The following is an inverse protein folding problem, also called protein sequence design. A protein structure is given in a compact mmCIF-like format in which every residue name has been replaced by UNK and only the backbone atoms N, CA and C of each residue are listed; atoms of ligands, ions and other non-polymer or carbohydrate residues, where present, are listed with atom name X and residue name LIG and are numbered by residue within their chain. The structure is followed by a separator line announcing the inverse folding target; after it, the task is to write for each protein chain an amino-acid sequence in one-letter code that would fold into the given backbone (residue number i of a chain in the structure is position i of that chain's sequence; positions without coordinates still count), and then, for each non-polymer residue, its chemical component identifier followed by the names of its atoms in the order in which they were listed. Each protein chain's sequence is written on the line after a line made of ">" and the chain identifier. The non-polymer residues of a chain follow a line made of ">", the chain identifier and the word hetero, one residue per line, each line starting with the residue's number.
data_IF_131465433664
#
_entry.id   IF_131465433664
#
_cell.length_a   1.000
_cell.length_b   1.000
_cell.length_c   1.000
_cell.angle_alpha   90.00
_cell.angle_beta   90.00
_cell.angle_gamma   90.00
#
_symmetry.space_group_name_H-M   'P 1'
#
loop_
_entity.id
_entity.type
_entity.pdbx_description
1 polymer ?
#
# COMPACT_ATOMS: atom_id res chain seq x y z
N UNK A 1 24.61 -5.93 6.20
CA UNK A 1 23.74 -4.99 5.08
C UNK A 1 24.69 -3.39 5.77
N UNK A 2 25.18 -2.84 4.99
CA UNK A 2 25.71 -1.43 4.70
C UNK A 2 24.51 -0.53 5.15
N UNK A 3 24.96 0.73 6.14
CA UNK A 3 24.15 1.88 6.31
C UNK A 3 23.17 2.71 5.18
N UNK A 4 24.15 2.61 4.43
CA UNK A 4 23.97 3.54 3.02
C UNK A 4 22.89 2.81 2.10
N UNK A 5 23.32 1.14 1.69
CA UNK A 5 22.41 1.17 1.09
C UNK A 5 20.96 1.00 1.64
N UNK A 6 21.05 0.48 2.80
CA UNK A 6 19.81 0.50 3.83
C UNK A 6 18.71 1.80 3.85
N UNK A 7 19.44 3.04 4.05
CA UNK A 7 19.04 4.05 3.83
C UNK A 7 18.58 4.37 2.36
N UNK A 8 19.33 4.11 1.30
CA UNK A 8 18.94 4.47 -0.38
C UNK A 8 17.51 3.75 -0.23
N UNK A 9 18.02 2.02 -0.27
CA UNK A 9 16.50 1.79 -0.34
C UNK A 9 15.17 1.64 0.57
N UNK A 10 15.36 2.47 1.83
CA UNK A 10 14.27 3.15 2.51
C UNK A 10 13.50 4.49 1.84
N UNK A 11 14.81 5.18 1.33
CA UNK A 11 14.34 6.93 0.58
C UNK A 11 13.77 6.28 -1.21
N UNK A 12 14.16 5.43 -1.90
CA UNK A 12 14.03 4.79 -3.02
C UNK A 12 12.42 4.32 -2.32
N UNK A 13 11.89 3.70 -1.85
CA UNK A 13 10.10 2.95 -1.51
C UNK A 13 9.53 4.06 -1.06
N UNK A 14 9.96 5.10 -0.60
CA UNK A 14 9.23 6.20 -0.33
C UNK A 14 9.01 6.93 -1.41
N UNK A 15 9.58 7.27 -2.47
CA UNK A 15 8.99 7.52 -3.89
C UNK A 15 8.60 6.81 -4.32
N UNK A 16 8.79 4.88 -4.35
CA UNK A 16 7.19 4.32 -5.18
C UNK A 16 5.72 4.53 -4.09
N UNK A 17 6.06 4.91 -2.89
CA UNK A 17 4.97 4.83 -2.14
C UNK A 17 3.98 5.96 -2.61
N UNK A 18 4.75 7.19 -2.82
CA UNK A 18 3.95 8.49 -3.07
C UNK A 18 3.70 8.33 -4.25
N UNK A 19 4.08 8.09 -5.14
CA UNK A 19 3.03 6.94 -6.77
C UNK A 19 2.49 6.39 -6.36
N UNK A 20 2.26 5.51 -5.83
CA UNK A 20 1.46 4.73 -5.60
C UNK A 20 0.30 4.74 -4.65
N UNK A 21 0.75 5.89 -3.46
CA UNK A 21 -0.76 6.66 -3.11
C UNK A 21 -2.02 7.13 -3.86
N UNK A 22 -1.08 8.00 -5.23
CA UNK A 22 -1.88 8.50 -5.69
C UNK A 22 -2.79 8.13 -6.75
N UNK A 23 -2.19 6.66 -7.24
CA UNK A 23 -3.08 5.69 -8.29
C UNK A 23 -3.97 4.75 -6.62
N UNK A 24 -3.65 4.54 -5.91
CA UNK A 24 -4.51 4.22 -4.64
C UNK A 24 -5.68 4.53 -4.39
N UNK A 25 -5.55 6.12 -4.30
CA UNK A 25 -6.32 7.33 -3.79
C UNK A 25 -7.60 7.19 -4.91
N UNK A 26 -7.13 7.24 -6.09
CA UNK A 26 -7.88 7.10 -7.28
C UNK A 26 -8.84 5.86 -6.99
N UNK A 27 -8.48 4.54 -6.68
CA UNK A 27 -8.95 2.94 -6.49
C UNK A 27 -9.92 2.88 -5.37
N UNK A 28 -9.76 3.72 -4.47
CA UNK A 28 -10.39 4.26 -2.72
C UNK A 28 -11.28 4.63 -3.32
N UNK A 29 -11.47 6.16 -3.91
CA UNK A 29 -12.54 6.99 -4.56
C UNK A 29 -13.57 5.66 -5.79
N UNK A 30 -12.97 4.80 -6.48
CA UNK A 30 -13.80 4.71 -7.56
C UNK A 30 -14.70 3.22 -6.63
N UNK A 31 -14.34 2.56 -5.51
CA UNK A 31 -14.43 1.49 -4.32
C UNK A 31 -15.87 2.40 -3.99
N UNK A 32 -16.07 3.55 -3.76
CA UNK A 32 -17.47 3.65 -3.51
C UNK A 32 -18.45 3.81 -4.20
N UNK A 33 -18.30 3.49 -5.48
CA UNK A 33 -19.15 2.93 -6.64
C UNK A 33 -19.94 1.53 -6.10
N UNK A 34 -19.43 1.19 -5.53
CA UNK A 34 -19.53 -0.20 -4.66
C UNK A 34 -21.15 -0.52 -4.04
N UNK A 35 -21.10 0.72 -3.98
CA UNK A 35 -22.45 1.18 -2.40
C UNK A 35 -23.34 1.81 -3.37
N UNK A 36 -23.40 1.93 -4.25
CA UNK A 36 -24.26 2.44 -5.77
C UNK A 36 -25.64 1.66 -5.12
N UNK A 37 -25.71 0.65 -5.31
CA UNK A 37 -27.24 -0.33 -4.47
C UNK A 37 -27.18 -0.22 -3.38
N UNK A 38 -28.61 -0.42 -2.96
CA UNK A 38 -29.13 -0.12 -1.29
C UNK A 38 -28.95 -1.76 -0.69
N UNK A 39 -28.83 -2.93 -1.31
CA UNK A 39 -28.50 -4.34 -0.88
C UNK A 39 -27.05 -4.31 -0.39
N UNK A 40 -25.37 -3.52 -1.37
CA UNK A 40 -24.86 -3.24 -0.92
C UNK A 40 -24.08 -3.20 0.44
N UNK A 41 -24.87 -1.92 1.11
CA UNK A 41 -24.85 -1.26 2.32
C UNK A 41 -24.41 -2.68 3.19
N UNK A 42 -25.50 -3.68 3.13
CA UNK A 42 -25.31 -4.88 4.11
C UNK A 42 -24.61 -5.79 3.29
N UNK A 43 -23.65 -5.92 2.29
CA UNK A 43 -22.80 -7.13 1.70
C UNK A 43 -21.87 -7.24 2.53
N UNK A 44 -21.32 -8.31 3.29
CA UNK A 44 -20.49 -8.26 4.19
C UNK A 44 -18.98 -7.89 2.87
N UNK A 45 -19.18 -8.85 1.53
CA UNK A 45 -18.42 -8.84 0.97
C UNK A 45 -17.72 -7.89 0.20
N UNK A 46 -18.98 -6.25 0.03
CA UNK A 46 -18.71 -4.90 -0.54
C UNK A 46 -18.15 -4.63 0.80
N UNK A 47 -17.95 -4.80 1.82
CA UNK A 47 -17.29 -4.05 3.37
C UNK A 47 -16.14 -4.42 2.97
N UNK A 48 -16.04 -5.92 3.14
CA UNK A 48 -14.29 -6.29 3.17
C UNK A 48 -13.57 -5.76 2.10
N UNK A 49 -13.43 -5.38 1.23
CA UNK A 49 -13.14 -5.05 -0.20
C UNK A 49 -13.16 -3.67 -0.04
N UNK A 50 -13.78 -2.40 -0.03
CA UNK A 50 -13.33 -1.22 0.75
C UNK A 50 -12.66 -0.87 1.82
N UNK A 51 -12.52 -1.91 2.97
CA UNK A 51 -11.81 -1.75 3.88
C UNK A 51 -10.20 -2.24 3.50
N UNK A 52 -10.12 -3.26 3.10
CA UNK A 52 -9.20 -4.04 2.33
C UNK A 52 -8.32 -2.62 1.52
N UNK A 53 -9.28 -1.84 0.71
CA UNK A 53 -8.41 -1.11 0.25
C UNK A 53 -8.40 0.43 0.74
N UNK A 54 -8.98 0.70 1.79
CA UNK A 54 -9.12 1.31 2.58
C UNK A 54 -7.52 1.64 3.70
N UNK A 55 -7.43 0.42 3.59
CA UNK A 55 -6.21 0.23 4.82
C UNK A 55 -4.75 0.19 4.58
N UNK A 56 -4.54 0.40 2.39
CA UNK A 56 -3.38 0.38 2.38
C UNK A 56 -2.99 1.73 2.66
N UNK A 57 -3.11 3.19 2.51
CA UNK A 57 -2.68 4.42 2.62
C UNK A 57 -2.08 4.38 4.43
N UNK A 58 -2.97 4.01 5.23
CA UNK A 58 -2.20 3.45 6.76
C UNK A 58 -1.71 2.81 6.55
N UNK A 59 -1.15 1.57 6.00
CA UNK A 59 -0.47 0.49 6.02
C UNK A 59 0.66 0.76 5.67
N UNK A 60 0.87 2.04 4.12
CA UNK A 60 1.75 2.98 3.98
C UNK A 60 2.82 3.87 4.80
N UNK A 61 1.92 4.28 5.84
CA UNK A 61 1.97 5.20 6.68
C UNK A 61 2.88 4.65 7.65
N UNK A 62 2.15 3.59 8.28
CA UNK A 62 2.91 2.80 9.48
C UNK A 62 4.05 2.29 9.37
N UNK A 63 4.22 1.84 7.91
CA UNK A 63 5.84 0.97 7.05
C UNK A 63 6.77 2.27 7.41
N UNK A 64 6.71 3.29 6.49
CA UNK A 64 7.39 4.45 6.80
C UNK A 64 7.53 4.57 7.90
N UNK A 65 6.65 4.96 8.77
CA UNK A 65 7.56 5.00 10.77
C UNK A 65 7.95 3.77 10.95
N UNK A 66 7.51 2.68 11.07
CA UNK A 66 8.18 1.57 11.57
C UNK A 66 9.78 1.40 11.19
N UNK A 67 9.80 1.52 9.61
CA UNK A 67 11.09 1.36 9.19
C UNK A 67 12.09 2.38 9.23
N UNK A 68 11.53 3.49 9.59
CA UNK A 68 12.69 4.94 9.83
C UNK A 68 13.26 4.36 11.38
N UNK A 69 12.04 3.95 12.09
CA UNK A 69 12.21 3.68 14.15
C UNK A 69 13.44 2.47 13.97
N UNK A 70 13.20 1.65 12.94
CA UNK A 70 13.71 0.18 13.08
C UNK A 70 15.13 0.58 12.56
N UNK A 71 15.41 1.45 11.37
CA UNK A 71 16.70 1.61 11.02
C UNK A 71 17.27 2.76 12.23
N UNK A 72 17.08 3.52 12.90
CA UNK A 72 17.27 4.42 13.98
C UNK A 72 17.81 3.42 15.20
N UNK A 73 17.37 2.37 15.44
CA UNK A 73 17.50 1.29 16.51
C UNK A 73 18.43 -0.09 15.83
N UNK A 74 18.95 0.62 14.56
CA UNK A 74 20.26 -0.65 13.98
C UNK A 74 19.75 -1.46 13.69
N UNK A 75 18.43 -2.06 13.72
CA UNK A 75 17.77 -3.04 13.11
C UNK A 75 17.35 -3.50 11.92
N UNK A 76 18.44 -3.05 11.05
CA UNK A 76 18.25 -2.62 9.37
C UNK A 76 17.51 -3.75 8.51
N UNK A 77 17.62 -5.09 8.84
CA UNK A 77 16.99 -6.22 8.55
C UNK A 77 15.74 -6.40 8.54
N UNK A 78 15.10 -6.20 9.85
CA UNK A 78 13.74 -5.56 10.39
C UNK A 78 13.47 -4.13 9.71
N UNK A 79 13.71 -3.10 9.09
CA UNK A 79 13.95 -1.92 8.30
C UNK A 79 12.97 -2.42 7.51
N UNK A 80 13.79 -3.03 6.64
CA UNK A 80 13.81 -3.53 5.38
C UNK A 80 12.43 -4.13 5.12
N UNK A 81 12.11 -5.05 6.00
CA UNK A 81 10.87 -5.96 5.94
C UNK A 81 9.88 -5.21 6.15
N UNK A 82 10.02 -4.82 7.47
CA UNK A 82 8.52 -3.86 7.46
C UNK A 82 8.30 -2.69 6.51
N UNK A 83 9.38 -2.39 5.92
CA UNK A 83 9.03 -1.24 4.84
C UNK A 83 8.58 -1.83 3.36
N UNK A 84 8.90 -2.94 3.32
CA UNK A 84 8.65 -4.34 2.19
C UNK A 84 7.11 -4.37 2.37
N UNK A 85 6.37 -4.26 3.35
CA UNK A 85 4.95 -4.93 3.66
C UNK A 85 4.16 -4.31 2.89
N UNK A 86 4.06 -2.77 2.22
CA UNK A 86 3.47 -2.28 1.54
C UNK A 86 3.65 -2.73 0.36
N UNK A 87 4.36 -3.22 -0.42
CA UNK A 87 4.88 -3.51 -1.75
C UNK A 87 4.04 -4.61 -2.24
N UNK A 88 3.87 -5.71 -0.86
CA UNK A 88 3.14 -6.65 -1.49
C UNK A 88 1.75 -6.24 -2.34
N UNK A 89 0.90 -4.93 -1.50
CA UNK A 89 0.06 -4.40 -1.93
C UNK A 89 -0.28 -3.87 -3.48
N UNK A 90 1.52 -3.69 -3.84
CA UNK A 90 1.07 -3.16 -4.98
C UNK A 90 1.11 -4.47 -6.33
N UNK A 91 1.34 -5.74 -6.28
CA UNK A 91 0.14 -6.34 -6.53
C UNK A 91 -1.25 -7.05 -7.05
N UNK A 92 -2.00 -6.55 -6.43
CA UNK A 92 -3.08 -6.42 -6.55
C UNK A 92 -3.01 -5.01 -7.72
N UNK A 93 -2.96 -4.50 -7.84
CA UNK A 93 -2.66 -3.11 -8.37
C UNK A 93 -2.44 -3.28 -9.63
N UNK A 94 -1.07 -3.49 -9.70
CA UNK A 94 -0.40 -4.13 -10.85
C UNK A 94 -1.49 -5.40 -11.95
N UNK A 95 -2.01 -6.00 -11.60
CA UNK A 95 -2.55 -6.98 -11.86
C UNK A 95 -3.99 -6.15 -12.52
N UNK A 96 -4.65 -4.98 -11.70
CA UNK A 96 -5.93 -4.72 -12.21
C UNK A 96 -5.62 -3.56 -13.42
N UNK A 97 -4.24 -2.78 -13.24
CA UNK A 97 -3.70 -2.30 -14.15
C UNK A 97 -3.48 -2.54 -15.74
N UNK A 98 -2.58 -4.26 -15.33
CA UNK A 98 -3.01 -5.14 -16.72
C UNK A 98 -3.92 -5.19 -17.44
N UNK A 99 -4.71 -5.84 -16.44
CA UNK A 99 -6.31 -5.98 -17.25
C UNK A 99 -6.98 -5.54 -17.78
N UNK A 100 -6.91 -3.76 -17.43
CA UNK A 100 -7.82 -2.79 -17.22
C UNK A 100 -7.35 -2.18 -19.09
N UNK A 101 -5.92 -2.38 -19.32
CA UNK A 101 -4.98 -1.98 -20.47
C UNK A 101 -4.81 -3.01 -21.19
N UNK A 102 -4.72 -3.88 -21.31
CA UNK A 102 -4.72 -5.23 -21.66
C UNK A 102 -6.07 -5.69 -22.20
N UNK A 103 -6.89 -5.67 -21.84
CA UNK A 103 -8.49 -6.15 -22.66
C UNK A 103 -8.98 -4.75 -22.96
#
# INVERSE_FOLDING_TARGET
>A
MKRGTAAAALIMSQLVYLVSLVAWLFVLGMSVMGFDSPKAAYDVTTWLIFIYILIYPAAILGSMIAGWILFARRRRRAAMLWNGIPLLWLLPLIALLIYAFAS
#
